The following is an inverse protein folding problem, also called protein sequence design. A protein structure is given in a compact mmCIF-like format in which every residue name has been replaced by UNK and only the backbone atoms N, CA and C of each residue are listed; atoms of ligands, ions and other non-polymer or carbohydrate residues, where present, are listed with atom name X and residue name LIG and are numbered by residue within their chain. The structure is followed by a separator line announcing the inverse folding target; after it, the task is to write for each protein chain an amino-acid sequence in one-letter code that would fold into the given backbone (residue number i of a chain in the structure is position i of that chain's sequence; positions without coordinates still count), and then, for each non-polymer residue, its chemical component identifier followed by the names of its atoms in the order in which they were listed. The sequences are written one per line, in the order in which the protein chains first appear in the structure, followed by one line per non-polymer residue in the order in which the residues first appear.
data_IF_438398112885
#
_entry.id   IF_438398112885
#
_cell.length_a   1.000
_cell.length_b   1.000
_cell.length_c   1.000
_cell.angle_alpha   90.00
_cell.angle_beta   90.00
_cell.angle_gamma   90.00
#
_symmetry.space_group_name_H-M   'P 1'
#
loop_
_entity.id
_entity.type
_entity.pdbx_description
1 polymer ?
#
# COMPACT_ATOMS: atom_id res chain seq x y z
N UNK A 1 1.64 27.00 -19.94
CA UNK A 1 1.20 26.56 -18.67
C UNK A 1 0.62 24.90 -18.98
N UNK A 2 -0.03 24.50 -19.77
CA UNK A 2 -0.57 23.32 -20.65
C UNK A 2 1.16 22.35 -20.87
N UNK A 3 1.54 22.87 -22.03
CA UNK A 3 2.70 22.18 -21.75
C UNK A 3 3.57 21.45 -21.36
N UNK A 4 3.96 22.47 -20.16
CA UNK A 4 4.36 21.48 -18.81
C UNK A 4 3.64 20.15 -18.32
N UNK A 5 2.65 20.44 -18.67
CA UNK A 5 1.60 19.50 -17.78
C UNK A 5 1.73 18.21 -18.59
N UNK A 6 1.16 18.42 -19.60
CA UNK A 6 1.13 17.30 -20.86
C UNK A 6 2.92 16.51 -20.96
N UNK A 7 3.81 17.59 -20.86
CA UNK A 7 5.07 16.34 -20.85
C UNK A 7 5.01 15.46 -19.60
N UNK A 8 5.01 16.14 -18.60
CA UNK A 8 4.26 15.47 -16.96
C UNK A 8 3.82 13.57 -16.96
N UNK A 9 2.50 14.37 -17.92
CA UNK A 9 1.49 12.97 -18.33
C UNK A 9 2.29 11.98 -19.11
N UNK A 10 2.55 12.80 -19.83
CA UNK A 10 3.59 11.65 -20.49
C UNK A 10 4.25 10.96 -20.34
N UNK A 11 5.81 11.66 -19.70
CA UNK A 11 6.40 11.00 -18.69
C UNK A 11 6.30 9.80 -17.82
N UNK A 12 5.01 10.16 -17.19
CA UNK A 12 4.15 9.23 -16.18
C UNK A 12 3.70 8.49 -16.58
N UNK A 13 3.41 8.34 -17.62
CA UNK A 13 2.51 7.35 -18.30
C UNK A 13 3.29 5.94 -18.88
N UNK A 14 4.73 6.68 -19.30
CA UNK A 14 5.97 6.04 -20.11
C UNK A 14 6.58 5.40 -19.59
N UNK A 15 6.82 5.92 -18.04
CA UNK A 15 7.85 5.44 -17.47
C UNK A 15 7.96 3.95 -16.61
N UNK A 16 8.93 3.49 -16.75
CA UNK A 16 8.76 1.90 -16.08
C UNK A 16 8.56 2.00 -14.36
N UNK A 17 9.38 3.19 -14.29
CA UNK A 17 9.54 3.57 -12.90
C UNK A 17 8.36 3.58 -11.81
N UNK A 18 7.93 3.33 -10.67
CA UNK A 18 6.68 4.06 -9.83
C UNK A 18 5.23 3.00 -10.45
N UNK A 19 5.63 1.85 -11.53
CA UNK A 19 3.91 1.70 -11.36
C UNK A 19 3.18 1.20 -10.83
N UNK A 20 3.59 0.24 -9.52
CA UNK A 20 2.65 0.87 -8.37
C UNK A 20 1.71 1.61 -8.16
N UNK A 21 2.31 3.00 -7.87
CA UNK A 21 1.58 4.33 -7.45
C UNK A 21 0.63 4.50 -9.15
N UNK A 22 1.28 4.20 -10.19
CA UNK A 22 0.51 4.32 -11.53
C UNK A 22 -0.90 3.77 -11.50
N UNK A 23 -1.12 2.52 -10.83
CA UNK A 23 -2.37 1.73 -10.92
C UNK A 23 -3.35 2.38 -10.25
N UNK A 24 -2.92 3.35 -9.01
CA UNK A 24 -3.74 3.83 -8.16
C UNK A 24 -4.07 5.39 -9.11
N UNK A 25 -3.15 5.76 -9.29
CA UNK A 25 -2.92 7.23 -10.06
C UNK A 25 -2.13 7.75 -11.34
N UNK A 26 -3.32 6.67 -12.30
CA UNK A 26 -2.59 7.09 -13.56
C UNK A 26 -3.10 8.76 -14.35
N UNK A 27 -3.71 9.51 -13.78
CA UNK A 27 -3.41 10.59 -13.99
C UNK A 27 -2.75 11.78 -13.22
N UNK A 28 -1.86 12.51 -13.72
CA UNK A 28 -1.22 13.19 -12.83
C UNK A 28 -2.22 14.23 -12.22
N UNK A 29 -1.81 15.12 -10.89
CA UNK A 29 -2.39 15.59 -10.08
C UNK A 29 -2.23 16.73 -9.54
N UNK A 30 -1.79 17.75 -9.83
CA UNK A 30 -2.10 18.84 -8.41
C UNK A 30 -2.21 18.98 -6.49
N UNK A 31 -3.50 18.33 -6.70
CA UNK A 31 -4.27 17.90 -5.53
C UNK A 31 -3.33 16.75 -4.42
N UNK A 32 -2.81 17.80 -3.25
CA UNK A 32 -2.57 16.81 -2.34
C UNK A 32 -3.21 15.91 -2.46
N UNK A 33 -2.55 14.15 -2.02
CA UNK A 33 -3.00 13.08 -1.30
C UNK A 33 -2.86 13.43 0.02
N UNK A 34 -3.92 13.27 0.95
CA UNK A 34 -4.10 13.44 2.39
C UNK A 34 -3.10 12.06 2.85
N UNK A 35 -1.98 11.67 2.53
CA UNK A 35 -1.59 10.28 3.07
C UNK A 35 -0.75 10.86 4.33
N UNK A 36 -0.27 10.07 5.39
CA UNK A 36 0.63 9.88 6.31
C UNK A 36 1.45 8.35 6.05
N UNK A 37 2.44 8.54 6.77
CA UNK A 37 3.67 7.67 6.83
C UNK A 37 3.14 6.51 6.65
N UNK A 38 2.19 6.14 7.23
CA UNK A 38 1.50 4.32 7.21
C UNK A 38 0.67 4.14 5.85
N UNK A 39 -0.13 5.08 5.25
CA UNK A 39 -0.97 5.22 4.34
C UNK A 39 0.33 5.47 2.98
N UNK A 40 0.84 6.23 2.98
CA UNK A 40 2.05 6.11 1.99
C UNK A 40 2.97 5.20 1.65
N UNK A 41 3.19 4.23 2.52
CA UNK A 41 3.68 2.71 1.73
C UNK A 41 2.71 1.80 1.45
N UNK A 42 1.25 1.89 1.93
CA UNK A 42 0.75 0.91 1.33
C UNK A 42 -0.01 1.81 -0.06
N UNK A 43 0.51 3.24 -0.35
CA UNK A 43 -0.06 3.55 -1.79
C UNK A 43 1.01 3.46 -2.71
N UNK A 44 2.20 3.37 -1.81
CA UNK A 44 3.25 3.73 -3.15
C UNK A 44 3.72 1.77 -3.35
N UNK A 45 3.29 0.95 -2.31
CA UNK A 45 3.63 -0.38 -1.81
C UNK A 45 4.97 -0.64 -1.30
N UNK A 46 5.85 0.67 -1.30
CA UNK A 46 6.97 1.11 -0.59
C UNK A 46 7.33 0.89 0.86
N UNK A 47 8.16 0.75 1.79
CA UNK A 47 8.28 0.56 3.28
C UNK A 47 8.68 -1.40 3.70
N UNK A 48 7.68 -1.41 4.72
CA UNK A 48 7.65 -2.78 5.54
C UNK A 48 7.45 -3.45 4.37
N UNK A 49 6.64 -3.61 3.14
CA UNK A 49 6.17 -4.41 2.60
C UNK A 49 7.18 -5.53 1.91
N UNK A 50 7.10 -6.83 2.33
CA UNK A 50 7.49 -7.69 2.00
C UNK A 50 8.36 -8.13 0.56
N UNK A 51 7.57 -7.75 -0.67
CA UNK A 51 7.88 -7.53 -2.25
C UNK A 51 8.59 -6.26 -2.50
N UNK A 52 8.51 -5.32 -1.59
CA UNK A 52 9.90 -3.82 -2.11
C UNK A 52 10.80 -4.21 -0.95
N UNK A 53 10.87 -4.75 0.28
CA UNK A 53 12.01 -5.44 1.28
C UNK A 53 12.72 -6.26 0.22
N UNK A 54 12.14 -6.87 -0.20
CA UNK A 54 12.74 -8.32 -1.26
C UNK A 54 13.85 -7.76 -2.52
N UNK A 55 12.90 -6.64 -3.10
CA UNK A 55 13.46 -5.71 -4.53
C UNK A 55 14.94 -4.96 -3.93
N UNK A 56 14.85 -4.54 -2.76
CA UNK A 56 15.78 -3.72 -2.35
C UNK A 56 17.25 -4.17 -0.70
N UNK A 57 16.59 -5.80 -0.10
CA UNK A 57 17.44 -5.73 0.70
C UNK A 57 17.82 -7.33 0.60
N UNK A 58 17.54 -8.05 -0.18
CA UNK A 58 17.59 -9.41 -0.47
C UNK A 58 16.83 -10.25 0.55
N UNK A 59 15.59 -10.21 1.03
CA UNK A 59 14.61 -10.30 1.72
C UNK A 59 13.96 -11.21 1.40
N UNK A 60 13.21 -12.55 2.34
CA UNK A 60 12.27 -12.78 1.83
C UNK A 60 10.72 -12.08 0.69
N UNK A 61 9.98 -12.43 0.21
CA UNK A 61 8.59 -11.70 -0.31
C UNK A 61 7.96 -12.40 0.57
N UNK A 62 7.54 -13.56 1.07
CA UNK A 62 6.93 -14.47 1.18
C UNK A 62 6.27 -13.92 2.78
N UNK A 63 4.88 -13.68 2.75
CA UNK A 63 4.30 -13.19 4.00
C UNK A 63 4.43 -14.07 4.95
N UNK A 64 4.91 -13.97 6.39
CA UNK A 64 5.03 -14.73 7.46
C UNK A 64 3.53 -15.37 8.01
N UNK A 65 2.55 -14.97 7.20
CA UNK A 65 1.08 -15.85 7.07
C UNK A 65 1.61 -17.23 6.35
N UNK A 66 2.56 -17.51 5.57
CA UNK A 66 2.47 -18.68 4.41
C UNK A 66 1.62 -18.80 3.00
N UNK A 67 0.80 -17.61 2.95
CA UNK A 67 -0.03 -18.47 2.13
C UNK A 67 0.22 -17.70 0.35
N UNK A 68 1.23 -16.55 0.79
CA UNK A 68 1.62 -16.05 -1.12
C UNK A 68 2.60 -14.91 0.01
N UNK A 69 3.58 -13.90 -1.48
CA UNK A 69 4.08 -13.51 -1.21
C UNK A 69 3.31 -11.94 -0.92
N UNK A 70 4.16 -11.36 -0.04
CA UNK A 70 3.45 -10.05 0.39
C UNK A 70 3.64 -8.56 -0.27
N UNK A 71 2.32 -8.65 -0.66
CA UNK A 71 2.26 -7.11 -1.66
C UNK A 71 0.96 -6.58 -1.20
N UNK A 72 0.66 -5.19 -1.40
CA UNK A 72 -0.60 -4.28 -0.95
C UNK A 72 -1.39 -5.05 -0.56
N UNK A 73 -1.83 -6.16 -1.51
CA UNK A 73 -3.71 -6.16 -1.75
C UNK A 73 -3.73 -7.06 -0.75
N UNK A 74 -2.35 -8.13 -0.49
CA UNK A 74 -2.45 -9.50 0.44
C UNK A 74 -2.55 -8.66 1.84
N UNK A 75 -1.60 -7.84 2.31
CA UNK A 75 -1.48 -7.33 3.43
C UNK A 75 -3.28 -6.49 3.53
N UNK A 76 -3.91 -5.69 2.70
CA UNK A 76 -4.90 -4.30 2.69
C UNK A 76 -6.06 -5.89 3.03
N UNK A 77 -6.44 -6.94 1.83
CA UNK A 77 -7.64 -7.21 1.55
C UNK A 77 -7.19 -8.86 2.25
N UNK A 78 -6.26 -9.97 2.13
CA UNK A 78 -6.15 -11.40 1.73
C UNK A 78 -5.76 -11.83 3.47
N UNK A 79 -4.50 -11.03 3.50
CA UNK A 79 -3.83 -11.47 4.63
C UNK A 79 -4.83 -12.29 5.72
N UNK A 80 -4.55 -13.49 6.24
CA UNK A 80 -5.34 -13.90 7.26
C UNK A 80 -4.78 -13.35 8.91
N UNK A 81 -3.53 -13.00 9.12
CA UNK A 81 -3.14 -12.30 10.12
C UNK A 81 -4.25 -10.74 10.69
N UNK A 82 -4.40 -10.29 9.64
CA UNK A 82 -5.33 -9.04 9.41
C UNK A 82 -6.97 -8.93 9.44
N UNK A 83 -7.30 -10.36 9.32
CA UNK A 83 -9.24 -10.80 9.19
C UNK A 83 -10.10 -9.95 10.65
N UNK A 84 -9.13 -10.03 11.72
CA UNK A 84 -9.68 -9.26 12.97
C UNK A 84 -9.72 -7.63 12.65
N UNK A 85 -8.75 -7.09 12.15
CA UNK A 85 -8.75 -5.95 12.01
C UNK A 85 -9.49 -5.62 10.64
N UNK A 86 -10.17 -6.17 9.60
CA UNK A 86 -10.76 -6.26 8.53
C UNK A 86 -12.07 -5.93 9.34
N UNK A 87 -12.33 -7.31 9.94
CA UNK A 87 -13.74 -7.08 10.28
C UNK A 87 -14.42 -6.04 11.68
N UNK A 88 -13.35 -5.49 12.35
CA UNK A 88 -13.32 -4.49 12.90
C UNK A 88 -13.56 -3.00 12.00
N UNK A 89 -12.88 -3.48 11.49
CA UNK A 89 -12.96 -1.40 10.96
C UNK A 89 -13.16 -1.22 9.12
N UNK A 90 -13.17 -2.63 8.72
CA UNK A 90 -13.61 -2.18 7.09
C UNK A 90 -15.29 -2.49 6.91
N UNK A 91 -15.58 -1.87 5.86
CA UNK A 91 -17.21 -1.79 5.68
C UNK A 91 -16.96 -3.43 4.87
N UNK A 92 -18.12 -4.40 5.28
CA UNK A 92 -18.61 -5.32 4.77
C UNK A 92 -18.52 -6.33 3.45
N UNK A 93 -18.61 -4.99 2.78
CA UNK A 93 -18.50 -4.87 1.38
C UNK A 93 -17.02 -4.65 0.51
N UNK A 94 -16.05 -4.85 1.69
CA UNK A 94 -14.59 -3.76 1.40
C UNK A 94 -14.11 -5.50 0.37
N UNK A 95 -14.03 -5.94 -0.18
CA UNK A 95 -13.83 -6.92 -0.95
C UNK A 95 -14.27 -6.43 -2.68
N UNK A 96 -14.93 -5.53 -2.77
CA UNK A 96 -15.33 -5.13 -3.77
C UNK A 96 -14.70 -3.69 -3.91
N UNK A 97 -13.93 -3.23 -2.90
CA UNK A 97 -13.60 -2.13 -3.17
C UNK A 97 -12.65 -1.97 -3.74
N UNK A 98 -12.10 -1.04 -4.75
CA UNK A 98 -10.55 -0.68 -5.10
C UNK A 98 -9.70 -0.11 -3.35
N UNK A 99 -8.50 0.10 -4.00
CA UNK A 99 -7.84 0.24 -2.94
C UNK A 99 -8.29 2.24 -2.52
N UNK A 100 -8.47 2.67 -3.23
CA UNK A 100 -8.61 4.37 -3.08
C UNK A 100 -10.26 4.45 -2.43
N UNK A 101 -10.83 3.17 -2.95
CA UNK A 101 -12.12 3.39 -2.30
C UNK A 101 -12.34 3.25 -0.75
N UNK A 102 -11.50 2.27 -0.46
CA UNK A 102 -11.48 1.84 0.87
C UNK A 102 -10.51 2.88 1.75
N UNK A 103 -9.95 3.18 1.27
CA UNK A 103 -9.18 4.47 1.81
C UNK A 103 -9.73 5.59 1.85
N UNK A 104 -10.60 5.87 1.41
CA UNK A 104 -11.91 7.33 1.25
C UNK A 104 -12.94 7.14 2.52
N UNK A 105 -12.88 5.70 2.95
CA UNK A 105 -13.56 5.37 4.01
C UNK A 105 -12.47 5.41 5.59
N UNK A 106 -13.03 6.64 6.44
CA UNK A 106 -12.43 7.05 7.53
C UNK A 106 -11.77 5.71 8.39
N UNK A 107 -12.76 4.84 8.70
CA UNK A 107 -12.75 3.73 9.75
C UNK A 107 -12.03 2.76 8.94
N UNK A 108 -12.34 2.41 7.68
CA UNK A 108 -11.32 1.43 6.90
C UNK A 108 -9.78 1.86 7.12
N UNK A 109 -9.52 2.95 6.95
CA UNK A 109 -8.22 4.36 6.79
C UNK A 109 -7.47 3.59 7.89
N UNK A 110 -8.16 3.87 9.29
CA UNK A 110 -7.42 3.63 10.83
C UNK A 110 -6.96 2.10 10.65
N UNK A 111 -8.54 1.14 10.47
CA UNK A 111 -7.38 0.00 10.15
C UNK A 111 -6.34 -0.74 9.39
N UNK A 112 -5.94 0.11 7.78
CA UNK A 112 -5.00 -0.11 7.45
C UNK A 112 -3.92 0.78 7.87
N UNK A 113 -4.04 1.67 8.46
CA UNK A 113 -3.15 2.63 9.38
C UNK A 113 -2.34 1.29 10.49
N UNK A 114 -3.58 0.94 11.33
CA UNK A 114 -3.03 0.13 12.37
C UNK A 114 -2.33 -1.25 11.69
N UNK A 115 -2.72 -2.25 10.65
CA UNK A 115 -2.17 -2.90 9.89
C UNK A 115 -0.61 -3.17 9.93
N UNK A 116 -0.63 -1.53 9.04
CA UNK A 116 0.85 -1.37 8.84
C UNK A 116 1.77 -0.72 10.33
N UNK A 117 1.28 -0.05 10.93
CA UNK A 117 1.57 0.05 12.21
C UNK A 117 2.39 -1.20 12.83
N UNK A 118 1.60 -2.01 13.08
CA UNK A 118 1.81 -3.42 13.83
C UNK A 118 3.05 -4.20 13.23
N UNK A 119 2.26 -4.06 11.73
CA UNK A 119 3.94 -5.01 10.52
C UNK A 119 4.68 -3.94 10.98
N UNK A 120 5.46 -3.13 11.07
CA UNK A 120 6.53 -1.98 11.42
C UNK A 120 7.04 -2.20 12.30
N UNK A 121 6.06 -2.65 13.39
CA UNK A 121 6.79 -3.18 14.92
C UNK A 121 7.41 -4.31 14.99
N UNK A 122 6.49 -5.53 14.22
CA UNK A 122 6.88 -6.82 13.82
C UNK A 122 8.51 -6.42 13.17
N UNK A 123 8.41 -5.84 11.89
CA UNK A 123 10.12 -5.99 11.35
C UNK A 123 11.11 -5.40 12.28
N UNK A 124 10.70 -4.22 12.65
CA UNK A 124 11.70 -3.23 13.71
C UNK A 124 12.05 -4.53 14.59
N UNK A 125 11.71 -5.06 15.24
CA UNK A 125 11.89 -6.29 16.72
C UNK A 125 13.18 -7.14 15.87
N UNK A 126 12.63 -7.80 14.73
CA UNK A 126 13.47 -9.09 14.25
C UNK A 126 14.81 -8.20 13.35
N UNK A 127 14.63 -6.89 13.15
CA UNK A 127 16.14 -5.98 12.88
C UNK A 127 17.28 -6.28 14.31
N UNK A 128 16.74 -5.80 15.46
CA UNK A 128 17.20 -5.67 16.74
C UNK A 128 17.57 -7.08 17.18
N UNK A 129 17.06 -8.19 16.92
CA UNK A 129 17.62 -9.56 17.29
C UNK A 129 18.91 -9.92 16.09
#
# INVERSE_FOLDING_TARGET
MTETLDTWQQSWSSSSKGRDTFQLFPKINLKRIHGNFYINQVITAHGVIGLYQSRCFNTSPVCSCGTSDEDRSHIVFQCPQWANIRKQFFPSNFINLTLLQLLSNKKARTGVEAIMKIKLEKVMKTLNE
#
